data_IF_839756451691
#
_entry.id   IF_839756451691
#
_cell.length_a   1.000
_cell.length_b   1.000
_cell.length_c   1.000
_cell.angle_alpha   90.00
_cell.angle_beta   90.00
_cell.angle_gamma   90.00
#
_symmetry.space_group_name_H-M   'P 1'
#
loop_
_entity.id
_entity.type
_entity.pdbx_description
1 polymer ?
#
# COMPACT_ATOMS: atom_id res chain seq x y z
N UNK A 1 13.20 -10.65 1.77
CA UNK A 1 14.37 -9.87 2.14
C UNK A 1 15.01 -9.87 0.85
N UNK A 2 14.40 -9.37 -0.13
CA UNK A 2 14.64 -8.65 -1.06
C UNK A 2 14.88 -7.26 -0.74
N UNK A 3 16.45 -6.99 -1.24
CA UNK A 3 16.41 -5.39 -0.70
C UNK A 3 15.93 -4.79 -1.76
N UNK A 4 15.47 -3.65 -1.31
CA UNK A 4 14.42 -2.76 -1.86
C UNK A 4 15.46 -1.82 -3.00
N UNK A 5 15.23 -2.59 -4.36
CA UNK A 5 15.94 -2.07 -5.73
C UNK A 5 15.29 -1.36 -6.29
N UNK A 6 15.43 0.23 -5.86
CA UNK A 6 14.82 1.32 -6.59
C UNK A 6 14.80 1.73 -7.76
N UNK A 7 15.67 1.08 -8.70
CA UNK A 7 15.91 0.77 -10.66
C UNK A 7 14.79 -0.22 -10.76
N UNK A 8 14.99 -1.29 -9.92
CA UNK A 8 14.11 -2.65 -10.75
C UNK A 8 12.66 -1.89 -10.21
N UNK A 9 11.93 -1.88 -9.46
CA UNK A 9 11.02 -0.60 -8.71
C UNK A 9 10.33 0.06 -9.91
N UNK A 10 11.00 1.15 -10.00
CA UNK A 10 11.29 2.45 -10.64
C UNK A 10 10.50 1.54 -12.46
N UNK A 11 11.40 0.29 -13.10
CA UNK A 11 11.18 -0.41 -14.31
C UNK A 11 9.36 -0.88 -14.25
N UNK A 12 9.81 -1.99 -13.14
CA UNK A 12 8.00 -2.15 -12.75
C UNK A 12 7.34 -1.21 -12.50
N UNK A 13 6.97 -0.21 -11.80
CA UNK A 13 5.95 0.73 -11.94
C UNK A 13 5.77 1.23 -13.09
N UNK A 14 6.67 1.58 -14.30
CA UNK A 14 6.34 2.46 -15.47
C UNK A 14 6.17 1.67 -16.75
N UNK A 15 6.65 0.48 -16.63
CA UNK A 15 6.81 -0.82 -17.78
C UNK A 15 5.78 -1.31 -17.74
N UNK A 16 5.28 -1.89 -16.97
CA UNK A 16 4.01 -3.48 -16.27
C UNK A 16 3.20 -2.49 -15.89
N UNK A 17 3.21 -1.30 -14.73
CA UNK A 17 1.38 -1.14 -14.28
C UNK A 17 1.42 0.37 -14.67
N UNK A 18 2.41 0.74 -16.07
CA UNK A 18 2.62 2.01 -16.71
C UNK A 18 1.99 3.32 -15.58
N UNK A 19 2.25 3.25 -14.87
CA UNK A 19 2.00 4.66 -14.04
C UNK A 19 3.15 5.93 -14.58
N UNK A 20 2.46 7.15 -14.37
CA UNK A 20 3.31 8.32 -14.66
C UNK A 20 4.30 8.83 -14.10
N UNK A 21 5.72 9.22 -14.56
CA UNK A 21 7.02 9.00 -14.17
C UNK A 21 6.37 10.28 -12.75
N UNK A 22 6.05 11.21 -12.37
CA UNK A 22 5.87 11.28 -11.63
C UNK A 22 5.16 10.52 -9.99
N UNK A 23 4.45 10.07 -10.58
CA UNK A 23 3.64 8.86 -9.19
C UNK A 23 4.31 8.17 -9.24
N UNK A 24 5.22 7.45 -10.04
CA UNK A 24 6.46 6.65 -9.99
C UNK A 24 7.15 6.87 -8.95
N UNK A 25 8.01 8.18 -9.11
CA UNK A 25 9.14 8.67 -7.88
C UNK A 25 8.15 8.74 -6.82
N UNK A 26 7.34 9.50 -6.91
CA UNK A 26 6.48 9.39 -5.54
C UNK A 26 6.17 7.96 -4.75
N UNK A 27 5.88 6.85 -4.73
CA UNK A 27 5.38 5.68 -5.01
C UNK A 27 6.84 5.23 -4.44
N UNK A 28 7.95 5.24 -5.02
CA UNK A 28 9.35 4.84 -4.85
C UNK A 28 9.70 5.54 -3.36
N UNK A 29 9.59 6.66 -3.13
CA UNK A 29 9.48 7.47 -1.82
C UNK A 29 8.86 6.38 -0.78
N UNK A 30 7.35 6.51 -0.98
CA UNK A 30 6.92 5.89 0.11
C UNK A 30 7.25 4.40 0.20
N UNK A 31 7.31 3.52 -0.68
CA UNK A 31 7.28 2.22 -0.47
C UNK A 31 9.50 1.96 0.62
N UNK A 32 10.55 2.84 -0.03
CA UNK A 32 11.03 3.27 0.47
C UNK A 32 11.41 3.52 2.39
N UNK A 33 10.27 3.57 2.42
CA UNK A 33 10.06 4.29 4.12
C UNK A 33 8.88 3.43 4.88
N UNK A 34 8.44 2.18 4.09
CA UNK A 34 7.45 1.55 4.73
C UNK A 34 8.61 0.23 5.65
N UNK A 35 7.75 0.22 6.56
CA UNK A 35 7.89 -0.62 7.88
C UNK A 35 7.66 -1.66 7.69
N UNK A 36 8.83 -2.72 8.29
CA UNK A 36 8.88 -4.07 8.15
C UNK A 36 8.21 -5.22 8.13
N UNK A 37 6.55 -4.75 8.65
CA UNK A 37 5.23 -5.84 8.80
C UNK A 37 4.86 -5.64 7.45
N UNK A 38 5.35 -4.47 6.75
CA UNK A 38 5.29 -4.61 4.77
C UNK A 38 5.81 -5.25 3.89
N UNK A 39 7.08 -4.98 4.17
CA UNK A 39 8.31 -5.62 3.33
C UNK A 39 7.70 -7.22 3.00
N UNK A 40 7.38 -8.36 3.89
CA UNK A 40 6.87 -9.81 3.40
C UNK A 40 5.21 -9.66 1.82
N UNK A 41 4.66 -8.00 1.77
CA UNK A 41 3.80 -7.84 1.02
C UNK A 41 4.78 -7.62 -0.01
N UNK A 42 5.28 -6.29 0.07
CA UNK A 42 6.31 -5.76 -1.15
C UNK A 42 7.00 -6.95 -1.71
N UNK A 43 7.72 -7.71 -1.28
CA UNK A 43 8.28 -8.94 -1.28
C UNK A 43 8.08 -9.63 -2.21
N UNK A 44 6.68 -10.33 -1.96
CA UNK A 44 5.78 -11.16 -2.19
C UNK A 44 5.19 -10.60 -3.59
N UNK A 45 4.83 -9.04 -3.70
CA UNK A 45 4.61 -8.90 -5.09
C UNK A 45 5.47 -8.50 -6.10
N UNK A 46 6.60 -8.40 -5.59
CA UNK A 46 7.96 -7.87 -6.94
C UNK A 46 8.46 -8.71 -7.45
N UNK A 47 8.29 -10.22 -6.27
CA UNK A 47 8.70 -11.46 -6.92
C UNK A 47 8.15 -11.88 -8.02
N UNK A 48 6.67 -12.12 -7.84
CA UNK A 48 5.61 -13.10 -8.74
C UNK A 48 4.34 -12.48 -8.70
N UNK A 49 4.19 -11.05 -8.25
CA UNK A 49 2.92 -10.27 -8.65
C UNK A 49 1.90 -11.11 -7.93
N UNK A 50 1.90 -11.60 -6.82
CA UNK A 50 0.65 -11.89 -6.43
C UNK A 50 0.40 -11.26 -5.00
N UNK A 51 -1.11 -10.92 -4.22
CA UNK A 51 -0.98 -10.47 -3.18
C UNK A 51 -1.54 -11.26 -1.94
N UNK A 52 -0.77 -11.26 -1.21
CA UNK A 52 -1.28 -12.28 0.32
C UNK A 52 -2.46 -11.31 1.12
N UNK A 53 -3.06 -12.36 1.62
CA UNK A 53 -4.42 -12.14 2.13
C UNK A 53 -3.62 -11.69 3.76
N UNK A 54 -2.53 -11.37 3.85
CA UNK A 54 -2.18 -10.69 5.30
C UNK A 54 -2.50 -9.49 5.78
N UNK A 55 -3.14 -9.28 7.06
CA UNK A 55 -3.74 -8.43 7.61
C UNK A 55 -2.86 -7.83 8.58
N UNK A 56 -2.92 -6.37 8.48
CA UNK A 56 -1.82 -5.40 9.26
C UNK A 56 -2.98 -5.14 10.28
N UNK A 57 -2.67 -5.34 11.39
CA UNK A 57 -3.97 -4.71 12.64
C UNK A 57 -4.85 -4.66 12.24
N UNK A 58 -5.29 -6.01 11.62
CA UNK A 58 -6.59 -6.37 11.29
C UNK A 58 -7.32 -5.78 10.05
N UNK A 59 -6.43 -5.14 8.94
CA UNK A 59 -6.80 -4.26 8.12
C UNK A 59 -6.25 -5.02 6.98
N UNK A 60 -7.38 -5.53 5.87
CA UNK A 60 -7.30 -6.54 4.47
C UNK A 60 -6.69 -5.43 3.26
N UNK A 61 -5.44 -5.72 2.20
CA UNK A 61 -5.59 -4.84 1.33
C UNK A 61 -6.97 -4.75 0.34
N UNK A 62 -7.79 -5.86 0.14
CA UNK A 62 -9.12 -5.66 -0.06
C UNK A 62 -9.75 -4.72 0.61
N UNK A 63 -9.88 -4.65 1.89
CA UNK A 63 -10.46 -3.62 2.10
C UNK A 63 -10.13 -1.95 1.89
N UNK A 64 -8.78 -2.07 1.32
CA UNK A 64 -8.31 -0.67 0.47
C UNK A 64 -9.14 -0.36 -0.50
N UNK A 65 -8.70 -1.30 -1.23
CA UNK A 65 -9.67 -1.53 -2.93
C UNK A 65 -11.31 -0.95 -2.82
N UNK A 66 -11.82 -1.22 -1.76
CA UNK A 66 -13.64 -1.33 -1.09
C UNK A 66 -14.01 -0.04 -0.54
N UNK A 67 -12.89 0.75 0.54
CA UNK A 67 -12.99 1.92 0.77
C UNK A 67 -12.46 3.18 0.50
N UNK A 68 -11.21 2.53 -0.21
CA UNK A 68 -10.41 4.05 -0.49
C UNK A 68 -10.33 4.14 -1.64
N UNK A 69 -11.10 2.87 -2.43
CA UNK A 69 -10.93 2.19 -3.73
C UNK A 69 -9.49 2.80 -4.36
N UNK A 70 -8.65 2.67 -3.88
CA UNK A 70 -7.14 2.34 -4.41
C UNK A 70 -7.31 1.28 -5.69
N UNK A 71 -6.74 1.95 -6.90
CA UNK A 71 -6.90 1.65 -8.33
C UNK A 71 -5.84 0.34 -8.72
N UNK A 72 -4.78 0.01 -7.73
CA UNK A 72 -3.72 -1.16 -8.30
C UNK A 72 -3.15 -1.27 -6.50
N UNK A 73 -2.43 -2.18 -6.29
CA UNK A 73 -1.82 -2.63 -5.21
C UNK A 73 -0.60 -1.83 -4.53
N UNK A 74 -0.01 -0.43 -4.98
CA UNK A 74 0.84 -0.02 -4.80
C UNK A 74 0.14 1.06 -3.97
N UNK A 75 -0.67 1.54 -4.12
CA UNK A 75 -1.84 2.71 -3.65
C UNK A 75 -2.56 1.71 -2.67
N UNK A 76 -3.04 0.70 -2.12
CA UNK A 76 -3.18 -0.11 -1.60
C UNK A 76 -2.17 -0.16 -0.15
N UNK A 77 -1.44 -0.49 -0.65
CA UNK A 77 -0.46 -0.58 -0.02
C UNK A 77 0.05 0.82 0.77
N UNK A 78 0.10 1.97 0.10
CA UNK A 78 0.36 3.23 0.61
C UNK A 78 -0.79 3.68 1.47
N UNK A 79 -2.34 3.56 1.35
CA UNK A 79 -2.90 3.61 2.34
C UNK A 79 -2.92 2.32 3.51
N UNK A 80 -2.55 1.42 3.62
CA UNK A 80 -2.58 0.48 4.54
C UNK A 80 -1.33 0.69 5.89
N UNK A 81 -0.21 1.51 5.28
CA UNK A 81 0.92 1.65 6.11
C UNK A 81 0.10 2.94 6.96
N UNK A 82 -0.27 3.56 6.78
CA UNK A 82 -1.02 4.63 7.77
C UNK A 82 -1.13 4.00 8.58
N UNK A 83 -2.42 2.24 8.51
CA UNK A 83 -2.37 1.90 9.79
C UNK A 83 -1.27 0.72 10.18
N UNK A 84 -0.43 0.50 9.46
CA UNK A 84 0.45 -0.36 10.35
C UNK A 84 1.23 0.70 11.24
N UNK A 85 1.23 2.14 11.07
CA UNK A 85 1.71 3.30 12.36
C UNK A 85 1.16 2.91 13.25
N UNK A 86 -0.06 3.26 13.12
CA UNK A 86 -1.45 3.35 13.90
C UNK A 86 -2.30 2.64 14.22
N UNK A 87 -1.92 1.53 15.40
CA UNK A 87 -3.55 0.72 15.49
C UNK A 87 -4.45 1.58 16.26
N UNK A 88 -4.57 2.40 16.72
CA UNK A 88 -5.43 3.42 17.01
C UNK A 88 -6.64 3.48 15.84
N UNK A 89 -5.62 4.46 14.55
CA UNK A 89 -6.53 4.78 13.55
C UNK A 89 -6.85 3.19 12.63
N UNK A 90 -6.31 1.91 12.43
CA UNK A 90 -6.84 1.02 12.27
C UNK A 90 -8.25 0.46 13.25
N UNK A 91 -8.00 0.08 14.74
CA UNK A 91 -9.55 0.32 15.03
C UNK A 91 -10.84 0.87 14.97
N UNK A 92 -10.31 2.31 14.50
CA UNK A 92 -11.43 3.26 14.22
C UNK A 92 -11.96 2.89 12.53
N UNK A 93 -11.24 2.66 12.05
CA UNK A 93 -11.39 1.73 10.36
C UNK A 93 -12.24 0.78 10.72
N UNK A 94 -12.06 -0.25 11.73
CA UNK A 94 -12.43 -2.15 11.56
C UNK A 94 -14.20 -1.42 12.54
N UNK A 95 -14.27 -0.48 13.09
CA UNK A 95 -15.27 0.10 13.41
C UNK A 95 -16.37 0.46 12.58
N UNK A 96 -15.90 1.52 12.08
CA UNK A 96 -16.59 2.38 11.05
C UNK A 96 -15.75 2.83 9.76
N UNK A 97 -15.30 2.43 8.72
CA UNK A 97 -14.41 2.37 7.69
C UNK A 97 -14.86 3.93 6.96
N UNK A 98 -16.06 4.05 6.62
CA UNK A 98 -16.66 5.57 6.16
C UNK A 98 -16.68 6.42 6.97
N UNK A 99 -16.38 6.32 8.55
CA UNK A 99 -16.24 7.54 9.18
C UNK A 99 -14.65 8.02 8.70
N UNK A 100 -13.66 7.05 8.76
CA UNK A 100 -12.58 7.68 8.24
C UNK A 100 -12.30 8.22 7.14
N UNK A 101 -12.62 7.37 5.65
CA UNK A 101 -12.51 8.08 4.70
C UNK A 101 -13.35 8.99 4.24
N UNK A 102 -14.39 9.56 4.73
CA UNK A 102 -15.43 10.82 4.88
C UNK A 102 -15.07 12.02 5.46
N UNK A 103 -13.71 12.10 5.90
CA UNK A 103 -12.89 13.60 7.06
C UNK A 103 -11.83 13.81 5.85
N UNK A 104 -11.81 13.16 4.71
CA UNK A 104 -11.01 13.96 3.43
C UNK A 104 -11.95 14.53 2.46
N UNK A 105 -12.88 14.28 2.48
CA UNK A 105 -13.87 15.54 1.84
C UNK A 105 -14.63 16.94 1.95
N UNK A 106 -13.18 18.05 1.85
CA UNK A 106 -13.45 19.18 1.72
C UNK A 106 -12.84 19.44 0.57
#
# INVERSE_FOLDING_TARGET
MLKFNKDEVRKILLEEEGLAEDVTERSIELLSKFNDSLQPLLDQWLKDRTISDQKINGVSLDMMYKYYEAKDFIGALIYIDGFAENEGMAKRFLENPYKLVGVGRL
#
